data_IF_399872502125
#
_entry.id   IF_399872502125
#
_cell.length_a   1.000
_cell.length_b   1.000
_cell.length_c   1.000
_cell.angle_alpha   90.00
_cell.angle_beta   90.00
_cell.angle_gamma   90.00
#
_symmetry.space_group_name_H-M   'P 1'
#
loop_
_entity.id
_entity.type
_entity.pdbx_description
1 polymer ?
#
# COMPACT_ATOMS: atom_id res chain seq x y z
N UNK A 1 -50.81 14.77 35.45
CA UNK A 1 -51.15 13.46 35.78
C UNK A 1 -50.91 12.91 34.70
N UNK A 2 -49.46 12.07 34.97
CA UNK A 2 -49.31 11.07 33.67
C UNK A 2 -48.42 11.72 32.67
N UNK A 3 -47.59 11.74 32.14
CA UNK A 3 -45.88 10.79 32.07
C UNK A 3 -46.82 9.97 30.80
N UNK A 4 -45.81 9.16 29.81
CA UNK A 4 -44.49 9.07 29.90
C UNK A 4 -44.12 8.87 28.16
N UNK A 5 -42.95 9.05 27.77
CA UNK A 5 -42.13 9.11 26.57
C UNK A 5 -42.05 8.23 24.95
N UNK A 6 -42.21 8.94 24.28
CA UNK A 6 -41.77 7.81 23.38
C UNK A 6 -40.44 7.75 22.74
N UNK A 7 -40.12 6.47 23.45
CA UNK A 7 -38.86 5.68 22.98
C UNK A 7 -38.99 4.89 21.86
N UNK A 8 -37.85 4.78 20.80
CA UNK A 8 -37.57 3.92 19.74
C UNK A 8 -37.99 4.44 18.62
N UNK A 9 -36.94 4.97 17.53
CA UNK A 9 -36.52 4.81 16.22
C UNK A 9 -35.34 3.89 16.44
N UNK A 10 -35.07 2.44 16.39
CA UNK A 10 -34.15 1.85 15.89
C UNK A 10 -33.48 2.40 14.76
N UNK A 11 -31.97 2.30 14.57
CA UNK A 11 -30.84 2.94 14.10
C UNK A 11 -31.91 2.28 12.60
N UNK A 12 -31.87 2.79 11.07
CA UNK A 12 -32.08 2.62 10.23
C UNK A 12 -30.47 1.70 9.39
N UNK A 13 -30.56 0.21 9.94
CA UNK A 13 -29.20 -0.49 9.01
C UNK A 13 -29.47 -0.35 7.91
N UNK A 14 -28.96 0.69 7.06
CA UNK A 14 -29.09 0.78 5.36
C UNK A 14 -28.11 -0.82 4.91
N UNK A 15 -29.38 -1.15 4.06
CA UNK A 15 -29.17 -2.21 2.77
C UNK A 15 -27.49 -2.41 2.35
N UNK A 16 -27.75 -0.99 2.56
CA UNK A 16 -25.74 -0.60 1.58
C UNK A 16 -24.49 -0.95 2.81
N UNK A 17 -24.74 -0.94 4.04
CA UNK A 17 -24.47 -0.94 4.94
C UNK A 17 -24.07 -2.89 5.27
N UNK A 18 -24.97 -3.33 4.97
CA UNK A 18 -24.85 -4.85 5.29
C UNK A 18 -24.18 -5.57 3.88
N UNK A 19 -24.55 -5.19 2.59
CA UNK A 19 -23.82 -5.43 1.64
C UNK A 19 -22.29 -5.47 1.77
N UNK A 20 -21.64 -4.34 2.47
CA UNK A 20 -20.31 -3.78 2.50
C UNK A 20 -19.68 -5.06 3.39
N UNK A 21 -20.70 -5.50 4.34
CA UNK A 21 -20.13 -5.95 5.36
C UNK A 21 -20.29 -7.59 4.77
N UNK A 22 -20.82 -8.25 4.31
CA UNK A 22 -21.01 -9.34 3.51
C UNK A 22 -19.93 -9.35 2.60
N UNK A 23 -19.34 -8.64 1.63
CA UNK A 23 -18.60 -8.68 0.45
C UNK A 23 -17.05 -8.76 1.33
N UNK A 24 -16.80 -8.09 2.52
CA UNK A 24 -15.79 -8.20 3.38
C UNK A 24 -15.14 -9.31 3.86
N UNK A 25 -16.38 -10.05 4.50
CA UNK A 25 -16.40 -11.18 4.94
C UNK A 25 -16.29 -12.51 3.87
N UNK A 26 -16.94 -12.29 2.90
CA UNK A 26 -16.88 -13.40 1.71
C UNK A 26 -15.34 -13.17 0.95
N UNK A 27 -14.44 -11.97 0.97
CA UNK A 27 -13.27 -11.70 0.57
C UNK A 27 -12.34 -12.17 1.65
N UNK A 28 -12.55 -11.97 3.07
CA UNK A 28 -11.62 -12.88 3.93
C UNK A 28 -11.86 -14.15 4.07
N UNK A 29 -13.00 -14.68 4.34
CA UNK A 29 -13.15 -16.68 3.72
C UNK A 29 -12.62 -16.55 2.70
N UNK A 30 -12.76 -15.93 1.49
CA UNK A 30 -11.60 -16.74 0.45
C UNK A 30 -10.28 -16.67 0.63
N UNK A 31 -10.05 -15.56 1.04
CA UNK A 31 -8.64 -15.28 1.17
C UNK A 31 -7.90 -16.66 2.15
N UNK A 32 -8.76 -16.76 3.40
CA UNK A 32 -8.36 -17.40 4.32
C UNK A 32 -8.92 -18.93 3.56
N UNK A 33 -9.09 -19.54 2.90
CA UNK A 33 -9.90 -20.86 2.43
C UNK A 33 -8.98 -21.23 1.26
N UNK A 34 -7.70 -19.86 0.75
CA UNK A 34 -6.86 -20.51 -0.25
C UNK A 34 -6.09 -20.45 0.40
N UNK A 35 -5.47 -19.55 1.63
CA UNK A 35 -4.42 -19.86 2.30
C UNK A 35 -4.06 -21.21 3.60
N UNK A 36 -5.35 -21.79 3.10
CA UNK A 36 -5.27 -23.14 3.89
C UNK A 36 -5.53 -24.34 3.06
N UNK A 37 -5.68 -23.85 1.48
CA UNK A 37 -5.62 -24.84 0.81
C UNK A 37 -4.91 -25.50 0.42
N UNK A 38 -4.88 -26.59 -0.46
CA UNK A 38 -3.44 -27.14 -1.18
C UNK A 38 -3.13 -26.67 -2.47
N UNK A 39 -4.27 -25.62 -2.94
CA UNK A 39 -4.11 -24.63 -3.74
C UNK A 39 -2.68 -23.64 -3.73
N UNK A 40 -3.02 -23.12 -2.44
CA UNK A 40 -1.39 -22.11 -1.77
C UNK A 40 -0.31 -23.01 -2.33
N UNK A 41 0.18 -24.34 -2.34
CA UNK A 41 0.91 -25.13 -2.42
C UNK A 41 1.59 -25.02 -4.22
N UNK A 42 0.45 -25.12 -4.74
CA UNK A 42 0.96 -25.19 -6.31
C UNK A 42 1.04 -24.60 -6.52
N UNK A 43 0.53 -23.16 -6.28
CA UNK A 43 0.80 -21.60 -6.71
C UNK A 43 2.20 -20.97 -6.41
N UNK A 44 2.69 -21.48 -5.08
CA UNK A 44 3.93 -21.41 -4.55
C UNK A 44 4.95 -22.04 -5.67
N UNK A 45 4.47 -23.41 -5.87
CA UNK A 45 5.29 -23.95 -7.18
C UNK A 45 5.72 -23.27 -8.89
N UNK A 46 4.36 -22.96 -9.12
CA UNK A 46 4.12 -22.13 -10.14
C UNK A 46 5.02 -20.49 -10.41
N UNK A 47 4.64 -20.06 -8.90
CA UNK A 47 5.22 -18.61 -8.91
C UNK A 47 6.89 -18.75 -8.88
N UNK A 48 7.89 -20.32 -8.30
CA UNK A 48 9.19 -20.20 -8.36
C UNK A 48 9.25 -20.39 -10.18
N UNK A 49 8.52 -21.04 -10.50
CA UNK A 49 9.21 -21.13 -12.43
C UNK A 49 8.63 -20.25 -13.38
N UNK A 50 7.89 -19.15 -12.56
CA UNK A 50 7.77 -17.57 -12.99
C UNK A 50 9.00 -16.51 -12.67
N UNK A 51 9.31 -16.92 -11.32
CA UNK A 51 10.40 -16.27 -11.22
C UNK A 51 12.03 -16.72 -11.95
N UNK A 52 12.20 -17.64 -12.50
CA UNK A 52 13.31 -18.01 -13.41
C UNK A 52 13.03 -17.65 -14.47
N UNK A 53 11.76 -17.66 -15.15
CA UNK A 53 11.74 -17.08 -16.49
C UNK A 53 11.47 -15.53 -16.52
N UNK A 54 10.92 -14.83 -15.86
CA UNK A 54 11.92 -13.43 -15.50
C UNK A 54 13.02 -13.27 -15.75
N UNK A 55 13.85 -14.27 -15.23
CA UNK A 55 15.43 -13.69 -15.23
C UNK A 55 16.13 -14.34 -17.07
N UNK A 56 15.38 -14.73 -17.58
CA UNK A 56 15.42 -15.07 -18.88
C UNK A 56 15.60 -14.44 -19.93
N UNK A 57 14.29 -12.90 -19.19
CA UNK A 57 13.73 -12.07 -20.13
C UNK A 57 14.97 -11.06 -19.99
N UNK A 58 14.71 -9.90 -21.37
CA UNK A 58 15.95 -8.87 -21.72
C UNK A 58 15.91 -8.31 -20.63
N UNK A 59 15.24 -7.46 -19.42
CA UNK A 59 15.45 -7.06 -18.65
C UNK A 59 16.19 -8.37 -17.33
N UNK A 60 15.98 -8.56 -17.14
CA UNK A 60 16.82 -10.06 -16.34
C UNK A 60 18.02 -10.15 -16.82
N UNK A 61 18.63 -10.63 -18.06
CA UNK A 61 19.73 -10.30 -18.53
C UNK A 61 20.35 -9.28 -18.48
N UNK A 62 19.48 -7.96 -18.45
CA UNK A 62 20.51 -6.79 -18.74
C UNK A 62 21.01 -6.62 -17.03
N UNK A 63 20.32 -6.76 -16.15
CA UNK A 63 20.07 -6.75 -14.92
C UNK A 63 21.44 -7.77 -14.41
N UNK A 64 21.29 -8.39 -15.19
CA UNK A 64 22.87 -9.38 -14.44
C UNK A 64 24.05 -8.93 -14.87
N UNK A 65 23.83 -8.66 -16.43
CA UNK A 65 25.25 -8.51 -17.18
C UNK A 65 25.39 -7.30 -17.06
N UNK A 66 24.66 -6.09 -16.73
CA UNK A 66 24.87 -4.96 -16.42
C UNK A 66 25.06 -4.21 -15.04
N UNK A 67 26.33 -4.27 -14.27
CA UNK A 67 25.94 -4.10 -12.87
C UNK A 67 25.78 -2.58 -13.02
N UNK A 68 26.56 -1.76 -13.40
CA UNK A 68 25.97 0.16 -13.79
C UNK A 68 24.67 0.03 -13.60
N UNK A 69 23.98 -0.53 -14.95
CA UNK A 69 22.54 -0.14 -15.30
C UNK A 69 22.06 -0.59 -14.32
N UNK A 70 22.06 -1.90 -13.67
CA UNK A 70 21.23 -2.37 -12.39
C UNK A 70 21.32 -1.21 -10.95
N UNK A 71 22.55 -0.48 -10.74
CA UNK A 71 22.67 0.27 -9.53
C UNK A 71 22.14 1.88 -10.36
N UNK A 72 22.44 2.44 -11.43
CA UNK A 72 21.78 3.45 -11.53
C UNK A 72 20.10 3.27 -11.64
N UNK A 73 19.20 2.12 -11.87
CA UNK A 73 17.56 1.80 -11.72
C UNK A 73 17.43 1.26 -10.65
N UNK A 74 18.30 0.99 -9.53
CA UNK A 74 18.44 1.42 -8.50
C UNK A 74 18.21 2.63 -7.29
N UNK A 75 19.12 3.16 -8.01
CA UNK A 75 19.19 4.46 -7.26
C UNK A 75 17.87 5.62 -7.99
N UNK A 76 17.79 5.46 -8.99
CA UNK A 76 15.94 6.11 -9.41
C UNK A 76 15.12 5.39 -8.63
N UNK A 77 14.84 3.96 -8.52
CA UNK A 77 14.30 3.11 -7.19
C UNK A 77 13.95 4.19 -5.82
N UNK A 78 15.50 4.29 -5.40
CA UNK A 78 15.30 4.92 -4.09
C UNK A 78 15.19 6.56 -3.74
N UNK A 79 15.34 7.31 -5.27
CA UNK A 79 14.93 8.64 -5.28
C UNK A 79 13.40 8.46 -5.55
N UNK A 80 12.56 7.50 -6.42
CA UNK A 80 11.16 7.23 -6.64
C UNK A 80 10.61 6.75 -4.90
N UNK A 81 11.22 6.41 -4.01
CA UNK A 81 10.60 6.01 -2.86
C UNK A 81 10.81 7.14 -1.70
N UNK A 82 11.52 8.08 -1.62
CA UNK A 82 11.69 9.17 -0.95
C UNK A 82 10.45 10.06 -1.81
N UNK A 83 10.61 10.30 -2.54
CA UNK A 83 9.54 10.78 -3.30
C UNK A 83 7.87 10.75 -2.98
N UNK A 84 7.85 9.10 -3.33
CA UNK A 84 6.55 8.88 -2.68
C UNK A 84 6.55 8.88 -1.61
N UNK A 85 7.32 8.74 -0.36
CA UNK A 85 7.05 8.54 1.13
C UNK A 85 7.39 10.21 1.50
N UNK A 86 8.16 11.21 0.97
CA UNK A 86 7.79 12.31 1.13
C UNK A 86 6.33 12.78 1.01
N UNK A 87 5.62 12.42 -0.03
CA UNK A 87 4.60 13.28 -1.32
C UNK A 87 3.69 12.23 0.34
N UNK A 88 3.56 10.95 1.51
CA UNK A 88 2.68 10.95 1.81
C UNK A 88 2.53 11.48 3.45
N UNK A 89 4.15 11.50 3.36
CA UNK A 89 4.41 12.66 4.96
C UNK A 89 4.14 13.84 4.75
N UNK A 90 4.05 14.88 3.74
CA UNK A 90 3.28 15.75 3.49
C UNK A 90 1.70 15.82 3.97
N UNK A 91 1.30 14.90 2.99
CA UNK A 91 -0.12 14.69 3.08
C UNK A 91 -0.56 14.36 5.07
N UNK A 92 0.51 13.64 5.14
CA UNK A 92 -0.62 13.17 6.56
C UNK A 92 0.10 14.00 7.71
N UNK A 93 1.15 15.01 7.67
CA UNK A 93 1.53 15.78 8.58
C UNK A 93 0.58 16.81 8.52
N UNK A 94 -0.20 17.48 7.26
CA UNK A 94 -1.17 18.50 6.94
C UNK A 94 -2.59 17.97 7.72
N UNK A 95 -2.89 16.77 7.59
CA UNK A 95 -4.07 16.18 8.48
C UNK A 95 -3.96 16.44 9.37
N UNK A 96 -2.96 16.23 10.30
CA UNK A 96 -2.34 16.32 11.64
C UNK A 96 -2.20 17.69 12.28
N UNK A 97 -2.30 18.33 11.43
CA UNK A 97 -2.27 19.82 11.72
C UNK A 97 -0.78 20.82 12.10
N UNK A 98 0.32 19.51 11.68
CA UNK A 98 1.77 20.26 11.62
C UNK A 98 2.73 20.99 10.43
N UNK A 99 1.92 20.61 9.23
CA UNK A 99 2.51 21.55 7.97
C UNK A 99 1.70 21.75 7.60
N UNK A 100 1.95 22.72 6.52
CA UNK A 100 0.74 23.56 5.52
C UNK A 100 -0.54 24.12 5.84
N UNK A 101 -0.54 24.46 7.15
CA UNK A 101 -1.31 25.52 7.86
C UNK A 101 -2.44 26.43 6.93
N UNK A 102 -1.36 27.55 6.06
CA UNK A 102 -1.63 28.57 5.30
C UNK A 102 -2.05 28.21 4.00
N UNK A 103 -2.25 26.94 3.79
CA UNK A 103 -2.89 26.21 2.34
C UNK A 103 -4.34 25.12 2.30
N UNK A 104 -5.30 25.30 2.26
CA UNK A 104 -6.41 25.12 1.72
C UNK A 104 -5.74 22.97 1.68
N UNK A 105 -6.35 22.66 2.60
CA UNK A 105 -5.93 20.71 3.10
C UNK A 105 -6.02 20.43 2.02
N UNK A 106 -6.82 20.93 1.23
CA UNK A 106 -7.46 19.58 0.18
C UNK A 106 -6.52 19.89 -1.33
N UNK A 107 -5.90 21.52 -1.22
CA UNK A 107 -4.94 21.43 -2.22
C UNK A 107 -3.63 20.83 -1.96
N UNK A 108 -2.97 20.93 -0.99
CA UNK A 108 -1.87 19.96 -0.62
C UNK A 108 -1.89 18.72 -0.46
N UNK A 109 -3.23 17.90 0.07
CA UNK A 109 -3.57 16.61 -0.41
C UNK A 109 -3.66 16.43 -1.58
N UNK A 110 -4.13 16.94 -2.72
CA UNK A 110 -4.19 16.92 -4.25
C UNK A 110 -2.41 16.35 -4.74
N UNK A 111 -2.11 17.61 -4.41
CA UNK A 111 -0.84 17.67 -4.65
C UNK A 111 0.03 16.63 -4.72
N UNK A 112 0.32 16.20 -3.37
CA UNK A 112 0.62 15.10 -2.44
C UNK A 112 0.47 13.82 -2.76
N UNK A 113 -1.02 13.64 -3.50
CA UNK A 113 -1.84 12.50 -4.18
C UNK A 113 -0.88 12.19 -5.35
N UNK A 114 -0.86 13.26 -6.18
CA UNK A 114 -0.38 13.47 -7.77
C UNK A 114 1.51 12.91 -7.33
N UNK A 115 1.94 13.38 -6.37
CA UNK A 115 2.92 13.28 -6.34
C UNK A 115 3.69 11.82 -6.13
N UNK A 116 2.20 11.30 -5.11
CA UNK A 116 2.54 9.82 -4.66
C UNK A 116 2.03 8.84 -5.72
N UNK A 117 1.64 9.15 -6.71
CA UNK A 117 0.57 8.33 -8.28
C UNK A 117 2.18 8.48 -9.08
N UNK A 118 2.97 9.49 -9.29
CA UNK A 118 4.49 9.19 -10.12
C UNK A 118 5.11 8.78 -9.21
N UNK A 119 5.44 9.00 -8.02
CA UNK A 119 6.39 8.18 -6.98
C UNK A 119 6.16 6.34 -7.31
N UNK A 120 4.67 6.05 -7.22
CA UNK A 120 4.46 4.54 -7.18
C UNK A 120 4.74 3.90 -8.85
N UNK A 121 4.12 4.44 -9.68
CA UNK A 121 4.61 4.28 -11.21
C UNK A 121 6.38 3.81 -11.33
N UNK A 122 6.92 4.77 -11.18
CA UNK A 122 8.36 4.95 -10.89
C UNK A 122 8.87 3.52 -10.09
N UNK A 123 8.40 3.48 -8.60
CA UNK A 123 8.94 2.43 -8.15
C UNK A 123 8.45 1.23 -8.07
N UNK A 124 7.18 0.82 -9.10
CA UNK A 124 6.43 0.04 -8.94
C UNK A 124 7.39 -0.43 -11.07
N UNK A 125 7.29 0.52 -11.48
CA UNK A 125 8.69 -0.17 -12.71
C UNK A 125 9.68 -0.66 -12.27
N UNK A 126 10.39 0.23 -11.64
CA UNK A 126 12.31 -0.16 -11.47
C UNK A 126 12.18 -1.29 -10.74
N UNK A 127 11.36 -1.23 -9.76
CA UNK A 127 11.07 -2.60 -8.63
C UNK A 127 10.88 -3.98 -9.40
N UNK A 128 10.39 -4.21 -10.24
CA UNK A 128 9.99 -4.85 -11.32
C UNK A 128 11.47 -4.92 -12.22
N UNK A 129 11.70 -4.18 -12.71
CA UNK A 129 13.27 -4.69 -13.69
C UNK A 129 14.06 -5.18 -12.50
N UNK A 130 14.15 -5.07 -11.34
CA UNK A 130 15.50 -5.24 -10.30
C UNK A 130 15.03 -6.61 -9.92
N UNK A 131 13.96 -6.97 -9.83
CA UNK A 131 12.95 -8.21 -9.45
C UNK A 131 13.45 -9.35 -10.91
N UNK A 132 13.30 -8.99 -11.89
CA UNK A 132 13.78 -9.51 -13.08
C UNK A 132 15.19 -10.16 -13.07
N UNK A 133 15.70 -9.03 -12.14
CA UNK A 133 17.56 -9.57 -12.26
C UNK A 133 18.20 -10.12 -11.31
N UNK A 134 17.06 -10.38 -10.53
CA UNK A 134 17.59 -11.62 -9.41
C UNK A 134 16.45 -12.19 -8.54
N UNK A 135 15.44 -12.82 -9.34
CA UNK A 135 14.08 -13.48 -9.51
C UNK A 135 14.61 -14.66 -8.27
N UNK A 136 15.40 -15.28 -9.06
CA UNK A 136 15.31 -17.16 -8.37
C UNK A 136 16.21 -17.03 -6.56
N UNK A 137 17.13 -15.85 -6.53
CA UNK A 137 17.17 -15.39 -5.05
C UNK A 137 15.83 -14.42 -4.32
N UNK A 138 15.43 -13.73 -4.92
CA UNK A 138 14.01 -13.31 -4.41
C UNK A 138 12.95 -14.19 -4.00
N UNK A 139 12.72 -14.99 -4.84
CA UNK A 139 11.52 -15.96 -4.17
C UNK A 139 11.53 -16.85 -3.10
N UNK A 140 13.14 -17.10 -2.41
CA UNK A 140 13.70 -17.49 -1.50
C UNK A 140 13.93 -16.79 0.06
N UNK A 141 13.89 -15.21 -0.11
CA UNK A 141 13.77 -14.62 0.43
C UNK A 141 12.53 -13.76 1.50
N UNK A 142 12.09 -14.70 2.64
CA UNK A 142 10.91 -14.48 2.95
C UNK A 142 10.48 -12.17 3.32
N UNK A 143 11.79 -11.70 3.50
CA UNK A 143 11.72 -10.62 3.46
C UNK A 143 11.14 -9.54 2.33
N UNK A 144 11.54 -10.09 1.20
CA UNK A 144 10.52 -9.52 0.21
C UNK A 144 8.91 -10.01 -0.05
N UNK A 145 8.68 -11.22 0.61
CA UNK A 145 7.56 -11.40 0.48
C UNK A 145 6.41 -10.25 1.75
N UNK A 146 6.94 -10.23 2.86
CA UNK A 146 6.70 -8.95 3.86
C UNK A 146 6.60 -7.51 2.95
N UNK A 147 8.06 -6.97 2.04
CA UNK A 147 7.67 -5.90 1.34
C UNK A 147 6.53 -5.63 0.07
N UNK A 148 6.29 -6.71 -0.60
CA UNK A 148 4.99 -7.11 -1.17
C UNK A 148 3.98 -6.78 -0.72
N UNK A 149 3.54 -7.52 0.74
CA UNK A 149 2.34 -7.77 0.95
C UNK A 149 2.10 -5.94 2.07
N UNK A 150 3.39 -5.42 1.92
CA UNK A 150 3.00 -3.81 2.93
C UNK A 150 2.83 -3.22 2.04
N UNK A 151 3.59 -3.05 0.66
CA UNK A 151 3.54 -2.47 0.01
C UNK A 151 1.71 -2.48 -1.08
N UNK A 152 1.28 -3.75 -1.10
CA UNK A 152 0.07 -4.00 -1.65
C UNK A 152 -1.13 -3.51 -0.47
N UNK A 153 -1.00 -3.43 0.52
CA UNK A 153 -1.79 -3.11 1.53
C UNK A 153 -1.78 -1.70 1.63
N UNK A 154 -0.50 -0.97 1.82
CA UNK A 154 -0.27 0.38 1.55
C UNK A 154 -1.11 0.82 0.45
N UNK A 155 -0.77 0.77 -1.04
CA UNK A 155 -1.50 0.77 -1.98
C UNK A 155 -3.33 1.05 -1.78
N UNK A 156 -3.92 -0.36 -1.49
CA UNK A 156 -4.95 -0.37 -1.07
C UNK A 156 -5.99 0.35 0.03
N UNK A 157 -4.84 0.55 0.96
CA UNK A 157 -5.09 1.65 1.78
C UNK A 157 -5.41 2.86 1.64
N UNK A 158 -4.73 3.44 0.64
CA UNK A 158 -4.22 4.76 0.21
C UNK A 158 -5.71 4.66 -0.98
N UNK A 159 -6.09 4.14 -1.47
CA UNK A 159 -7.17 3.65 -2.98
C UNK A 159 -8.42 3.94 -1.95
N UNK A 160 -8.72 3.15 -1.25
CA UNK A 160 -10.39 2.32 -0.97
C UNK A 160 -10.23 3.13 0.35
N UNK A 161 -9.64 3.40 0.92
CA UNK A 161 -9.69 4.06 2.62
C UNK A 161 -9.36 5.27 2.36
N UNK A 162 -8.00 5.57 2.60
CA UNK A 162 -7.70 7.34 2.15
C UNK A 162 -8.17 7.94 1.38
N UNK A 163 -8.48 8.31 0.38
CA UNK A 163 -8.46 8.95 -0.52
C UNK A 163 -10.23 9.25 -0.74
N UNK A 164 -10.80 8.15 -0.81
CA UNK A 164 -12.62 8.05 -0.81
C UNK A 164 -12.87 8.90 0.56
N UNK A 165 -12.02 8.56 1.56
CA UNK A 165 -12.32 9.61 3.09
C UNK A 165 -12.35 10.96 2.93
N UNK A 166 -10.83 11.36 2.36
CA UNK A 166 -10.38 12.74 2.12
C UNK A 166 -11.27 13.46 1.10
N UNK A 167 -11.47 12.73 -0.04
CA UNK A 167 -12.71 13.47 -0.99
C UNK A 167 -13.42 14.19 -0.60
N UNK A 168 -14.26 13.74 0.67
CA UNK A 168 -14.87 14.21 1.54
C UNK A 168 -15.19 15.84 2.01
N UNK A 169 -16.29 16.78 2.51
CA UNK A 169 -15.67 17.76 3.35
C UNK A 169 -15.13 17.26 4.42
N UNK A 170 -13.94 18.12 5.13
CA UNK A 170 -13.28 17.18 6.05
C UNK A 170 -14.12 18.33 7.20
N UNK A 171 -14.54 19.18 7.05
CA UNK A 171 -15.35 19.71 8.04
C UNK A 171 -16.53 18.53 8.56
N UNK A 172 -17.17 17.82 8.01
CA UNK A 172 -18.48 17.14 7.81
C UNK A 172 -17.54 15.60 8.41
N UNK A 173 -16.26 15.42 8.66
CA UNK A 173 -15.52 14.36 8.95
C UNK A 173 -15.08 14.25 10.73
N UNK A 174 -15.34 13.82 11.67
CA UNK A 174 -14.63 13.69 13.00
C UNK A 174 -12.97 14.12 13.01
N UNK A 175 -12.37 15.25 13.36
CA UNK A 175 -11.20 14.97 13.40
C UNK A 175 -10.17 14.28 14.01
N UNK A 176 -10.52 13.36 14.98
CA UNK A 176 -10.16 12.10 15.53
C UNK A 176 -9.89 11.35 14.80
N UNK A 177 -10.78 10.94 13.76
CA UNK A 177 -10.59 9.59 12.58
C UNK A 177 -10.05 10.41 11.06
N UNK A 178 -10.02 11.84 11.13
CA UNK A 178 -9.02 11.69 10.30
C UNK A 178 -7.09 11.30 10.55
N UNK A 179 -6.78 12.09 11.95
CA UNK A 179 -5.51 11.76 12.49
C UNK A 179 -5.33 10.36 12.50
N UNK A 180 -6.33 9.74 12.77
CA UNK A 180 -6.21 8.23 13.03
C UNK A 180 -5.43 7.52 11.40
N UNK A 181 -6.28 7.85 10.21
CA UNK A 181 -6.41 7.56 9.21
C UNK A 181 -4.53 8.47 8.39
N UNK A 182 -4.60 9.19 8.95
CA UNK A 182 -2.70 9.93 9.18
C UNK A 182 -2.08 9.07 9.49
N UNK A 183 -2.12 8.63 10.51
CA UNK A 183 -1.26 7.67 11.56
C UNK A 183 -1.27 6.04 11.40
N UNK A 184 -2.44 6.07 10.81
CA UNK A 184 -2.42 4.24 10.48
C UNK A 184 -1.54 4.49 8.60
N UNK A 185 -1.85 5.56 7.79
CA UNK A 185 -0.77 5.49 6.81
C UNK A 185 0.30 5.70 6.45
N UNK A 186 1.34 6.67 7.48
CA UNK A 186 2.30 6.41 8.37
C UNK A 186 2.61 5.39 8.78
N UNK A 187 2.43 4.42 9.60
CA UNK A 187 2.97 3.51 9.80
C UNK A 187 2.50 1.88 9.00
N UNK A 188 1.57 2.34 8.07
CA UNK A 188 2.01 1.20 6.52
C UNK A 188 3.24 1.69 5.79
N UNK A 189 3.52 3.00 5.38
CA UNK A 189 4.33 3.44 4.76
C UNK A 189 5.99 3.38 4.72
N UNK A 190 5.49 3.67 6.71
CA UNK A 190 7.14 3.28 7.38
C UNK A 190 7.51 1.48 7.46
N UNK A 191 6.26 0.61 7.79
CA UNK A 191 6.86 -0.47 7.19
C UNK A 191 7.15 -1.04 5.60
N UNK A 192 6.84 -0.25 5.13
CA UNK A 192 7.24 -0.40 3.22
C UNK A 192 8.68 -0.17 3.21
N UNK A 193 8.70 1.30 4.00
CA UNK A 193 10.33 1.34 3.84
C UNK A 193 10.79 0.58 4.61
N UNK A 194 11.06 0.02 5.69
CA UNK A 194 12.16 -1.08 6.44
C UNK A 194 12.10 -1.84 6.35
N UNK A 195 10.71 -2.67 5.91
CA UNK A 195 11.29 -3.72 4.57
C UNK A 195 12.13 -3.95 3.70
N UNK A 196 12.29 -2.89 2.86
CA UNK A 196 12.69 -2.22 1.79
C UNK A 196 14.43 -2.57 2.40
N UNK A 197 14.75 -1.75 3.48
CA UNK A 197 16.02 -1.76 4.25
C UNK A 197 16.38 -3.31 4.35
N UNK A 198 15.47 -4.17 5.22
CA UNK A 198 15.89 -5.43 5.52
C UNK A 198 15.97 -6.70 4.48
N UNK A 199 15.72 -6.22 3.41
CA UNK A 199 16.44 -7.08 1.92
C UNK A 199 17.67 -7.06 1.91
N UNK A 200 18.20 -5.81 1.85
CA UNK A 200 19.97 -5.62 1.86
C UNK A 200 20.59 -6.43 3.17
N UNK A 201 19.96 -6.72 4.15
CA UNK A 201 20.78 -7.65 5.34
C UNK A 201 20.24 -8.27 5.64
N UNK A 202 18.89 -9.22 5.03
CA UNK A 202 18.69 -10.79 4.85
C UNK A 202 19.43 -11.06 3.83
N UNK A 203 19.90 -10.60 2.53
CA UNK A 203 20.33 -10.98 1.66
C UNK A 203 21.99 -11.19 1.43
N UNK A 204 22.62 -10.77 3.03
CA UNK A 204 24.29 -10.72 2.97
C UNK A 204 24.31 -11.92 3.22
#
# INVERSE_FOLDING_TARGET
>A
MSTSPAISTSPALTLGSYRRTITSIALVLIILVFALSSARRAVWVDLYDFFLWMETTWFGVIGKTWGAAFAVVEAFHLLAMALLGGAVFVADFRLLGWSFLDVPAQEVLDKAHKVFLVGLIVVLSTGIFMACGVAGKLYWLPVFWYKMLALTTGILFVFFIKRPLLNRDLDEIKPWVVKLVAVASLLVWITVAATGRWIGFAGS
#
